data_IF_610529086589
#
_entry.id   IF_610529086589
#
_cell.length_a   1.000
_cell.length_b   1.000
_cell.length_c   1.000
_cell.angle_alpha   90.00
_cell.angle_beta   90.00
_cell.angle_gamma   90.00
#
_symmetry.space_group_name_H-M   'P 1'
#
loop_
_entity.id
_entity.type
_entity.pdbx_description
1 polymer ?
#
# COMPACT_ATOMS: atom_id res chain seq x y z
N UNK A 1 29.70 -32.89 -9.55
CA UNK A 1 28.11 -33.35 -8.95
C UNK A 1 27.47 -32.17 -8.33
N UNK A 2 28.53 -32.30 -7.17
CA UNK A 2 27.43 -30.96 -5.82
C UNK A 2 27.45 -29.52 -6.45
N UNK A 3 28.61 -29.02 -7.85
CA UNK A 3 28.04 -27.65 -8.19
C UNK A 3 26.89 -27.46 -9.06
N UNK A 4 26.80 -28.34 -9.48
CA UNK A 4 25.17 -28.32 -10.58
C UNK A 4 24.12 -28.34 -10.25
N UNK A 5 23.77 -29.07 -8.89
CA UNK A 5 22.79 -28.77 -8.43
C UNK A 5 22.30 -27.37 -7.80
N UNK A 6 23.51 -26.69 -7.16
CA UNK A 6 23.21 -25.57 -6.60
C UNK A 6 22.73 -24.48 -8.03
N UNK A 7 23.27 -24.66 -9.35
CA UNK A 7 22.74 -24.10 -10.55
C UNK A 7 21.39 -24.03 -10.65
N UNK A 8 21.05 -25.39 -10.62
CA UNK A 8 19.78 -25.35 -10.81
C UNK A 8 18.70 -24.96 -10.07
N UNK A 9 18.93 -25.00 -8.54
CA UNK A 9 18.55 -23.99 -7.11
C UNK A 9 18.24 -22.80 -7.49
N UNK A 10 18.99 -22.06 -7.98
CA UNK A 10 19.24 -20.97 -8.33
C UNK A 10 18.24 -20.47 -9.46
N UNK A 11 18.48 -20.97 -10.40
CA UNK A 11 17.60 -20.84 -11.45
C UNK A 11 16.26 -20.74 -11.42
N UNK A 12 15.73 -22.05 -10.16
CA UNK A 12 14.24 -22.09 -9.80
C UNK A 12 13.85 -20.91 -9.21
N UNK A 13 14.91 -20.69 -8.38
CA UNK A 13 14.58 -19.03 -7.52
C UNK A 13 14.28 -18.20 -8.04
N UNK A 14 14.93 -17.52 -8.99
CA UNK A 14 14.82 -16.63 -10.23
C UNK A 14 13.54 -16.77 -10.77
N UNK A 15 13.16 -17.60 -11.24
CA UNK A 15 12.00 -17.92 -11.82
C UNK A 15 10.40 -17.44 -11.14
N UNK A 16 10.32 -18.01 -9.90
CA UNK A 16 9.74 -17.53 -8.84
C UNK A 16 9.62 -15.88 -8.59
N UNK A 17 10.48 -15.33 -8.74
CA UNK A 17 10.33 -13.95 -8.59
C UNK A 17 9.96 -13.11 -9.74
N UNK A 18 10.52 -13.83 -10.51
CA UNK A 18 9.80 -12.80 -11.98
C UNK A 18 8.54 -13.41 -12.09
N UNK A 19 8.01 -14.72 -11.62
CA UNK A 19 7.00 -15.05 -11.74
C UNK A 19 5.64 -14.44 -11.14
N UNK A 20 6.15 -13.71 -9.58
CA UNK A 20 5.04 -13.07 -8.74
C UNK A 20 5.26 -11.49 -9.03
N UNK A 21 6.50 -11.14 -9.69
CA UNK A 21 6.29 -9.68 -10.59
C UNK A 21 5.27 -9.56 -10.98
N UNK A 22 5.20 -10.48 -12.22
CA UNK A 22 4.18 -10.71 -13.25
C UNK A 22 2.82 -10.79 -12.74
N UNK A 23 2.80 -11.20 -11.84
CA UNK A 23 1.25 -11.63 -11.29
C UNK A 23 0.91 -10.33 -10.13
N UNK A 24 1.87 -9.58 -9.69
CA UNK A 24 1.74 -8.20 -9.34
C UNK A 24 1.08 -7.11 -10.11
N UNK A 25 2.04 -7.35 -11.07
CA UNK A 25 1.49 -6.28 -12.45
C UNK A 25 0.47 -6.78 -12.87
N UNK A 26 0.09 -7.70 -13.24
CA UNK A 26 -1.21 -8.25 -14.01
C UNK A 26 -2.26 -7.70 -13.00
N UNK A 27 -2.39 -8.04 -11.56
CA UNK A 27 -3.47 -7.73 -10.39
C UNK A 27 -3.12 -6.35 -10.87
N UNK A 28 -2.17 -5.20 -10.75
CA UNK A 28 -2.35 -3.55 -10.82
C UNK A 28 -3.01 -3.66 -12.04
N UNK A 29 -3.15 -3.54 -13.34
CA UNK A 29 -3.89 -3.91 -14.34
C UNK A 29 -5.21 -3.95 -14.34
N UNK A 30 -5.53 -5.21 -13.44
CA UNK A 30 -7.19 -5.68 -13.30
C UNK A 30 -7.59 -4.67 -12.18
N UNK A 31 -7.02 -3.96 -11.05
CA UNK A 31 -7.51 -3.12 -10.26
C UNK A 31 -8.49 -2.04 -10.96
N UNK A 32 -7.78 -1.57 -11.97
CA UNK A 32 -8.00 -0.30 -12.98
C UNK A 32 -7.71 1.28 -12.40
N UNK A 33 -7.51 2.01 -13.04
CA UNK A 33 -7.46 3.32 -12.23
C UNK A 33 -7.93 3.38 -10.61
N UNK A 34 -6.81 3.90 -10.30
CA UNK A 34 -6.97 4.36 -9.25
C UNK A 34 -6.20 5.81 -8.86
N UNK A 35 -6.69 7.02 -8.72
CA UNK A 35 -6.24 8.07 -9.33
C UNK A 35 -6.08 9.11 -7.22
N UNK A 36 -6.33 8.16 -6.50
CA UNK A 36 -6.19 9.30 -4.64
C UNK A 36 -6.26 8.38 -3.94
N UNK A 37 -5.99 8.52 -2.58
CA UNK A 37 -7.37 7.48 -1.61
C UNK A 37 -8.15 7.35 -1.74
N UNK A 38 -9.46 8.12 -1.60
CA UNK A 38 -10.66 8.10 -1.55
C UNK A 38 -11.40 7.42 -2.78
N UNK A 39 -10.34 6.88 -3.80
CA UNK A 39 -10.69 5.77 -4.64
C UNK A 39 -10.40 4.58 -4.21
N UNK A 40 -9.16 4.22 -3.52
CA UNK A 40 -8.77 3.22 -2.45
C UNK A 40 -9.98 3.09 -1.60
N UNK A 41 -10.44 3.72 -1.00
CA UNK A 41 -11.21 3.49 -0.07
C UNK A 41 -12.97 3.08 -0.56
N UNK A 42 -13.21 4.17 -1.15
CA UNK A 42 -14.66 3.23 -2.34
C UNK A 42 -14.27 2.27 -2.99
N UNK A 43 -13.18 1.89 -3.57
CA UNK A 43 -13.38 0.08 -4.18
C UNK A 43 -13.33 -0.65 -2.88
N UNK A 44 -12.37 -0.23 -1.69
CA UNK A 44 -11.91 -1.23 -0.39
C UNK A 44 -13.51 -1.51 -0.08
N UNK A 45 -14.92 -0.46 0.18
CA UNK A 45 -15.80 -0.88 0.44
C UNK A 45 -16.92 -1.40 -0.40
N UNK A 46 -16.31 -1.15 -1.96
CA UNK A 46 -17.60 -1.94 -2.65
C UNK A 46 -17.26 -3.96 -2.43
N UNK A 47 -15.75 -3.99 -2.38
CA UNK A 47 -14.84 -5.44 -2.30
C UNK A 47 -15.81 -5.78 -0.67
N UNK A 48 -15.49 -4.68 0.18
CA UNK A 48 -15.99 -5.73 1.38
C UNK A 48 -17.99 -5.53 1.42
N UNK A 49 -18.43 -4.75 0.84
CA UNK A 49 -20.17 -4.82 0.52
C UNK A 49 -20.36 -6.04 -0.01
N UNK A 50 -19.91 -6.54 -1.20
CA UNK A 50 -20.25 -7.94 -1.95
C UNK A 50 -19.56 -8.84 -1.48
N UNK A 51 -18.28 -8.81 -0.42
CA UNK A 51 -17.23 -10.04 -0.23
C UNK A 51 -18.75 -11.03 1.12
N UNK A 52 -18.84 -12.43 1.03
CA UNK A 52 -19.12 -13.30 2.02
C UNK A 52 -18.83 -12.76 3.90
N UNK A 53 -17.80 -12.22 3.84
CA UNK A 53 -17.67 -11.91 5.15
C UNK A 53 -18.85 -11.30 6.77
N UNK A 54 -18.57 -11.83 7.50
CA UNK A 54 -19.50 -11.59 8.47
C UNK A 54 -19.40 -9.47 8.56
N UNK A 55 -20.84 -9.11 9.36
CA UNK A 55 -20.97 -7.78 9.12
C UNK A 55 -20.00 -7.33 10.39
N UNK A 56 -19.79 -8.24 11.30
CA UNK A 56 -18.94 -7.82 12.34
C UNK A 56 -17.28 -7.61 12.00
N UNK A 57 -16.86 -8.55 10.81
CA UNK A 57 -15.49 -8.60 10.61
C UNK A 57 -15.58 -7.36 9.40
N UNK A 58 -16.58 -6.63 8.45
CA UNK A 58 -17.08 -5.31 7.84
C UNK A 58 -16.94 -4.20 8.90
N UNK A 59 -17.43 -4.29 9.78
CA UNK A 59 -17.73 -3.05 10.82
C UNK A 59 -15.93 -2.54 11.78
N UNK A 60 -15.58 -4.14 11.60
CA UNK A 60 -13.74 -3.79 11.75
C UNK A 60 -12.76 -3.48 10.82
N UNK A 61 -13.15 -3.57 10.35
CA UNK A 61 -12.40 -2.92 8.62
C UNK A 61 -12.88 -1.74 8.37
N UNK A 62 -14.39 -1.04 9.32
CA UNK A 62 -14.55 0.44 8.86
C UNK A 62 -13.62 1.14 10.19
N UNK A 63 -13.62 0.57 11.35
CA UNK A 63 -12.91 0.52 12.60
C UNK A 63 -11.78 0.53 12.93
N UNK A 64 -11.35 0.09 12.11
CA UNK A 64 -9.62 -0.29 11.45
C UNK A 64 -9.17 0.84 11.02
N UNK A 65 -9.62 1.44 9.77
CA UNK A 65 -9.85 2.53 9.03
C UNK A 65 -9.40 3.62 9.54
N UNK A 66 -10.81 3.97 10.23
CA UNK A 66 -10.65 5.08 11.39
C UNK A 66 -9.46 5.28 12.27
N UNK A 67 -8.81 4.29 13.41
CA UNK A 67 -8.29 4.40 14.18
C UNK A 67 -7.04 5.02 13.93
N UNK A 68 -6.43 4.72 11.93
CA UNK A 68 -4.96 4.99 11.44
C UNK A 68 -5.55 6.40 10.61
N UNK A 69 -6.64 6.74 10.88
CA UNK A 69 -7.04 8.43 9.66
C UNK A 69 -6.18 9.26 10.34
N UNK A 70 -6.93 9.32 11.98
CA UNK A 70 -5.95 11.02 12.48
C UNK A 70 -4.87 11.03 12.54
N UNK A 71 -3.74 9.91 12.82
CA UNK A 71 -2.26 9.36 12.13
C UNK A 71 -2.24 9.67 11.11
N UNK A 72 -2.56 9.88 9.92
CA UNK A 72 -1.90 9.62 8.33
C UNK A 72 -2.74 11.05 8.07
N UNK A 73 -3.46 11.52 8.57
CA UNK A 73 -3.84 13.26 8.25
C UNK A 73 -2.76 13.91 8.95
N UNK A 74 -2.86 13.87 10.56
CA UNK A 74 -1.70 14.68 10.89
C UNK A 74 -0.43 14.50 9.92
N UNK A 75 0.21 13.18 9.59
CA UNK A 75 1.67 13.24 8.94
C UNK A 75 1.58 14.02 7.82
N UNK A 76 0.58 13.69 6.86
CA UNK A 76 -0.09 14.37 5.22
C UNK A 76 0.69 15.78 5.62
N UNK A 77 -0.49 16.41 6.78
CA UNK A 77 -0.23 18.00 7.43
C UNK A 77 1.05 18.39 7.16
N UNK A 78 2.19 17.65 8.34
CA UNK A 78 3.37 17.99 9.02
C UNK A 78 4.20 17.77 7.35
N UNK A 79 4.08 16.52 6.21
CA UNK A 79 4.54 16.99 4.69
C UNK A 79 4.31 17.72 4.06
N UNK A 80 3.18 18.54 4.32
CA UNK A 80 2.81 20.04 3.82
C UNK A 80 3.24 21.16 4.59
N UNK A 81 3.46 21.40 5.69
CA UNK A 81 4.24 22.25 6.14
C UNK A 81 5.69 21.95 5.64
N UNK A 82 6.35 20.99 5.76
CA UNK A 82 7.73 21.12 5.45
C UNK A 82 7.94 21.49 4.18
N UNK A 83 7.29 20.79 3.44
CA UNK A 83 7.08 21.20 1.58
C UNK A 83 7.15 22.83 1.73
N UNK A 84 6.53 23.63 2.40
CA UNK A 84 6.53 25.13 2.39
C UNK A 84 8.07 25.82 2.95
N UNK A 85 8.11 24.85 4.23
CA UNK A 85 9.92 25.19 4.82
C UNK A 85 10.69 25.15 3.57
N UNK A 86 10.45 24.04 2.79
CA UNK A 86 11.68 23.71 1.75
C UNK A 86 11.91 24.76 0.53
N UNK A 87 10.11 25.00 -0.26
CA UNK A 87 10.38 26.45 -1.08
C UNK A 87 10.42 27.87 -0.22
N UNK A 88 10.26 27.72 0.78
CA UNK A 88 10.62 29.01 1.73
C UNK A 88 12.41 29.38 1.54
N UNK A 89 13.04 27.52 1.88
CA UNK A 89 15.16 27.80 1.78
C UNK A 89 15.22 27.86 0.72
N UNK A 90 14.39 27.47 -0.58
CA UNK A 90 15.04 27.26 -2.06
C UNK A 90 15.03 28.89 -2.96
N UNK A 91 13.75 29.53 -2.32
CA UNK A 91 13.96 31.37 -2.49
C UNK A 91 14.59 31.88 -1.84
N UNK A 92 15.27 31.72 -0.32
CA UNK A 92 16.04 32.54 0.34
C UNK A 92 16.90 33.26 -0.35
N UNK A 93 16.97 34.17 0.11
CA UNK A 93 18.38 35.33 -0.60
C UNK A 93 19.83 34.50 -0.24
N UNK A 94 20.31 33.81 0.68
CA UNK A 94 21.06 33.22 1.10
C UNK A 94 20.84 31.64 1.13
N UNK A 95 20.69 31.11 -0.03
CA UNK A 95 20.35 29.36 0.14
C UNK A 95 21.44 28.72 1.50
N UNK A 96 21.03 27.88 1.92
CA UNK A 96 21.35 27.00 2.50
C UNK A 96 21.34 25.77 2.16
N UNK A 97 21.86 25.21 1.61
CA UNK A 97 22.27 23.25 1.58
C UNK A 97 21.98 22.60 2.75
N UNK A 98 22.30 22.93 3.64
CA UNK A 98 22.40 22.19 5.17
C UNK A 98 21.11 22.27 5.27
N UNK A 99 20.30 23.04 5.49
CA UNK A 99 18.86 23.46 5.50
C UNK A 99 18.12 22.70 4.59
N UNK A 100 17.70 23.19 3.89
CA UNK A 100 17.24 22.26 2.65
C UNK A 100 17.61 20.64 3.16
N UNK A 101 18.48 20.09 3.05
CA UNK A 101 18.96 18.45 3.24
C UNK A 101 18.07 17.86 4.40
N UNK A 102 17.85 18.92 5.69
CA UNK A 102 17.48 19.30 7.07
C UNK A 102 16.23 18.54 6.73
N UNK A 103 15.56 19.53 5.92
CA UNK A 103 13.92 19.87 6.00
C UNK A 103 13.68 18.62 4.88
N UNK A 104 14.31 18.24 4.25
CA UNK A 104 14.27 17.42 2.68
C UNK A 104 13.80 15.54 3.77
N UNK A 105 14.61 15.89 4.46
CA UNK A 105 14.79 14.15 5.17
C UNK A 105 13.97 14.32 6.40
N UNK A 106 13.35 15.06 6.61
CA UNK A 106 12.13 15.25 7.45
C UNK A 106 10.95 14.79 6.53
N UNK A 107 11.00 14.98 5.51
CA UNK A 107 9.41 14.72 4.58
C UNK A 107 10.16 13.16 4.47
N UNK A 108 11.47 13.18 3.87
CA UNK A 108 11.67 11.58 4.10
C UNK A 108 11.10 10.45 4.87
N UNK A 109 11.73 10.96 6.47
CA UNK A 109 10.77 10.18 7.27
C UNK A 109 9.62 10.34 7.72
N UNK A 110 8.55 11.41 7.29
CA UNK A 110 7.06 11.07 7.40
C UNK A 110 6.45 10.69 6.18
N UNK A 111 6.80 10.57 5.16
CA UNK A 111 6.78 9.70 4.31
C UNK A 111 6.77 7.80 4.43
N UNK A 112 8.06 7.62 5.02
CA UNK A 112 8.26 6.53 5.21
C UNK A 112 7.24 6.00 6.27
N UNK A 113 6.85 6.68 7.36
CA UNK A 113 6.30 6.80 8.63
C UNK A 113 4.28 6.45 7.78
N UNK A 114 4.15 7.62 6.78
CA UNK A 114 3.21 7.09 5.92
C UNK A 114 2.41 5.74 5.61
N UNK A 115 4.19 5.42 5.12
CA UNK A 115 4.28 3.66 3.98
C UNK A 115 3.90 2.95 5.24
N UNK A 116 4.70 3.01 6.31
CA UNK A 116 4.72 2.01 7.68
C UNK A 116 3.34 1.73 8.19
N UNK A 117 2.70 2.90 8.32
CA UNK A 117 1.29 2.98 8.83
C UNK A 117 0.04 2.16 7.97
N UNK A 118 0.42 2.50 6.75
CA UNK A 118 -0.35 1.82 5.34
C UNK A 118 -0.32 0.15 5.83
N UNK A 119 0.81 0.00 6.24
CA UNK A 119 1.79 -1.49 5.69
C UNK A 119 1.10 -2.11 6.92
N UNK A 120 0.73 -1.53 8.32
CA UNK A 120 0.50 -1.87 9.68
C UNK A 120 -0.85 -2.26 9.47
N UNK A 121 -2.07 -1.14 8.80
CA UNK A 121 -3.02 -1.62 8.81
C UNK A 121 -3.65 -2.62 8.00
N UNK A 122 -2.58 -2.86 6.66
CA UNK A 122 -3.24 -3.92 5.87
C UNK A 122 -2.87 -5.06 6.40
N UNK A 123 -1.59 -5.59 7.33
CA UNK A 123 -1.37 -6.49 8.12
C UNK A 123 -2.64 -6.54 8.81
N UNK A 124 -2.97 -5.96 10.23
CA UNK A 124 -4.17 -5.97 10.79
C UNK A 124 -5.61 -6.25 10.24
N UNK A 125 -5.88 -6.04 8.84
CA UNK A 125 -6.73 -6.55 7.94
C UNK A 125 -6.67 -7.58 7.81
N UNK A 126 -5.48 -7.93 7.03
CA UNK A 126 -5.54 -9.66 7.06
C UNK A 126 -6.10 -10.38 8.32
N UNK A 127 -5.79 -9.65 9.56
CA UNK A 127 -6.05 -10.47 10.35
C UNK A 127 -7.69 -10.94 11.15
N UNK A 128 -8.01 -9.57 10.64
CA UNK A 128 -9.46 -9.66 10.61
C UNK A 128 -10.01 -10.48 9.51
N UNK A 129 -9.80 -10.34 8.65
CA UNK A 129 -10.36 -11.05 7.56
C UNK A 129 -9.93 -13.09 7.78
N UNK A 130 -8.97 -13.01 8.60
CA UNK A 130 -8.77 -14.66 8.80
C UNK A 130 -8.64 -15.69 8.01
N UNK A 131 -9.59 -16.86 8.14
CA UNK A 131 -9.69 -18.25 6.66
C UNK A 131 -10.47 -17.49 6.01
N UNK A 132 -11.27 -16.44 5.85
CA UNK A 132 -12.25 -16.20 5.38
C UNK A 132 -11.44 -15.11 3.76
N UNK A 133 -10.10 -14.70 4.24
CA UNK A 133 -9.76 -14.04 3.34
C UNK A 133 -9.69 -14.25 1.90
N UNK A 134 -9.92 -15.23 1.79
CA UNK A 134 -10.06 -16.28 0.34
C UNK A 134 -11.57 -15.78 -0.38
N UNK A 135 -12.45 -15.47 0.09
CA UNK A 135 -13.74 -15.50 -0.07
C UNK A 135 -13.88 -13.83 -0.07
N UNK A 136 -13.00 -13.52 -0.05
CA UNK A 136 -13.71 -11.16 -0.01
C UNK A 136 -13.21 -10.96 -1.79
N UNK A 137 -12.67 -11.95 -2.57
CA UNK A 137 -12.18 -11.81 -4.17
C UNK A 137 -13.11 -12.86 -4.78
N UNK A 138 -13.39 -13.56 -3.87
CA UNK A 138 -14.24 -14.74 -5.03
C UNK A 138 -15.47 -14.16 -5.07
N UNK A 139 -15.51 -12.80 -6.22
CA UNK A 139 -17.04 -12.82 -6.74
C UNK A 139 -16.64 -13.29 -8.18
N UNK A 140 -17.64 -14.23 -8.65
CA UNK A 140 -18.03 -15.07 -9.74
C UNK A 140 -17.93 -13.55 -11.20
N UNK A 141 -18.59 -12.54 -10.70
CA UNK A 141 -18.74 -11.48 -11.70
C UNK A 141 -17.02 -11.10 -11.88
N UNK A 142 -16.24 -10.95 -11.36
CA UNK A 142 -14.60 -10.78 -11.52
C UNK A 142 -14.24 -11.79 -12.19
N UNK A 143 -14.10 -12.98 -12.35
CA UNK A 143 -13.36 -14.16 -12.90
C UNK A 143 -14.09 -13.94 -14.50
N UNK A 144 -15.49 -13.86 -14.45
CA UNK A 144 -16.00 -13.84 -15.65
C UNK A 144 -15.98 -12.77 -16.37
N UNK A 145 -14.92 -11.75 -15.99
CA UNK A 145 -15.16 -10.13 -16.59
C UNK A 145 -13.36 -10.21 -17.14
N UNK A 146 -12.87 -11.04 -16.34
CA UNK A 146 -11.28 -11.01 -16.40
C UNK A 146 -10.48 -12.29 -16.61
N UNK A 147 -11.37 -13.19 -17.14
CA UNK A 147 -10.77 -14.36 -17.71
C UNK A 147 -9.63 -14.83 -17.55
N UNK A 148 -8.75 -15.95 -16.60
CA UNK A 148 -7.33 -16.29 -16.74
C UNK A 148 -7.63 -17.88 -17.73
#
# INVERSE_FOLDING_TARGET
>A
MKKILLLCLLSLAASCATATKQAIESDRVKVGKVKNEKDVVKKAREVLAKSKISEKQKQQFVDLYRSHRAEADSIEEKIREYRVVLLKTLVAKNFSQRKFDIVANKIKKLVLKRYDLSMKQYKEGKKILGVDAGSVYDDPWFEIMHKF
#
